data_IF_378211103328
#
_entry.id   IF_378211103328
#
_cell.length_a   1.000
_cell.length_b   1.000
_cell.length_c   1.000
_cell.angle_alpha   90.00
_cell.angle_beta   90.00
_cell.angle_gamma   90.00
#
_symmetry.space_group_name_H-M   'P 1'
#
loop_
_entity.id
_entity.type
_entity.pdbx_description
1 polymer ?
#
# COMPACT_ATOMS: atom_id res chain seq x y z
N UNK A 1 9.11 41.13 18.84
CA UNK A 1 8.14 39.91 17.24
C UNK A 1 8.58 38.36 17.30
N UNK A 2 7.72 37.62 17.26
CA UNK A 2 8.01 36.33 17.68
C UNK A 2 7.66 35.90 16.30
N UNK A 3 9.06 35.07 15.70
CA UNK A 3 8.41 34.48 14.57
C UNK A 3 7.80 32.79 14.74
N UNK A 4 7.24 32.65 14.62
CA UNK A 4 6.15 31.30 14.79
C UNK A 4 6.85 30.42 13.78
N UNK A 5 7.59 29.63 14.15
CA UNK A 5 7.55 28.22 13.48
C UNK A 5 6.59 27.48 12.97
N UNK A 6 6.82 27.23 11.22
CA UNK A 6 6.00 26.47 10.47
C UNK A 6 6.07 25.18 11.60
N UNK A 7 5.02 23.80 11.70
CA UNK A 7 5.01 22.45 11.67
C UNK A 7 4.85 22.11 10.05
N UNK A 8 5.40 21.25 9.90
CA UNK A 8 5.50 20.11 8.79
C UNK A 8 6.28 20.29 7.86
N UNK A 9 7.97 20.15 7.55
CA UNK A 9 8.54 19.69 6.55
C UNK A 9 7.98 17.82 7.15
N UNK A 10 7.55 17.00 6.25
CA UNK A 10 7.35 15.88 5.81
C UNK A 10 8.85 15.52 5.54
N UNK A 11 9.81 14.92 6.41
CA UNK A 11 10.66 13.98 5.86
C UNK A 11 10.42 12.84 5.17
N UNK A 12 10.71 12.57 3.66
CA UNK A 12 10.05 11.38 3.10
C UNK A 12 11.38 10.61 2.76
N UNK A 13 11.94 9.78 3.55
CA UNK A 13 13.07 8.85 2.99
C UNK A 13 12.86 7.64 2.63
N UNK A 14 13.07 7.74 1.13
CA UNK A 14 12.65 6.91 0.70
C UNK A 14 13.57 5.25 0.40
N UNK A 15 14.21 4.43 0.49
CA UNK A 15 15.24 3.57 0.70
C UNK A 15 14.67 2.60 -0.49
N UNK A 16 15.35 2.68 -1.19
CA UNK A 16 15.47 1.50 -2.41
C UNK A 16 15.94 0.40 -1.85
N UNK A 17 15.68 -1.65 -1.66
CA UNK A 17 16.64 -2.32 -1.91
C UNK A 17 16.54 -2.85 -3.45
N UNK A 18 17.84 -2.91 -3.96
CA UNK A 18 18.06 -3.29 -5.01
C UNK A 18 18.36 -4.64 -5.55
N UNK A 19 18.12 -5.41 -4.62
CA UNK A 19 18.42 -6.96 -4.06
C UNK A 19 17.19 -7.95 -4.57
N UNK A 20 16.21 -7.67 -4.59
CA UNK A 20 15.33 -8.94 -4.98
C UNK A 20 14.61 -8.18 -6.33
N UNK A 21 14.83 -8.75 -7.50
CA UNK A 21 14.96 -8.93 -8.63
C UNK A 21 13.23 -8.88 -9.44
N UNK A 22 12.46 -9.33 -8.41
CA UNK A 22 10.94 -9.19 -8.40
C UNK A 22 9.53 -8.54 -7.71
N UNK A 23 10.07 -8.12 -6.67
CA UNK A 23 9.48 -7.13 -5.63
C UNK A 23 10.23 -5.67 -5.34
N UNK A 24 9.57 -4.21 -5.82
CA UNK A 24 10.00 -3.58 -5.13
C UNK A 24 9.16 -3.45 -4.46
N UNK A 25 9.95 -3.68 -2.82
CA UNK A 25 9.43 -3.13 -1.37
C UNK A 25 9.52 -1.80 -1.12
N UNK A 26 8.58 -0.72 -1.44
CA UNK A 26 8.98 1.04 -0.84
C UNK A 26 8.54 0.78 0.59
N UNK A 27 8.79 1.27 1.51
CA UNK A 27 9.12 2.06 2.89
C UNK A 27 9.08 2.97 3.01
N UNK A 28 8.09 3.69 3.53
CA UNK A 28 7.67 5.10 3.55
C UNK A 28 7.60 4.97 5.02
N UNK A 29 8.33 5.68 6.06
CA UNK A 29 8.43 5.82 7.33
C UNK A 29 7.44 7.58 7.48
N UNK A 30 6.25 7.89 7.43
CA UNK A 30 6.12 9.02 8.03
C UNK A 30 5.48 8.93 9.44
N UNK A 31 6.44 9.87 10.43
CA UNK A 31 6.38 10.35 11.26
C UNK A 31 5.49 11.47 11.54
N UNK A 32 4.11 11.10 12.28
CA UNK A 32 3.18 12.40 12.30
C UNK A 32 2.90 12.40 13.95
N UNK A 33 2.96 13.39 14.62
CA UNK A 33 3.01 13.21 16.10
C UNK A 33 1.47 12.78 15.94
N UNK A 34 0.52 11.83 16.60
CA UNK A 34 -0.56 11.77 17.40
C UNK A 34 -1.57 10.88 16.25
N UNK A 35 -0.89 10.16 15.85
CA UNK A 35 -1.37 8.60 15.05
C UNK A 35 -1.75 7.91 16.02
N UNK A 36 -3.09 7.03 15.52
CA UNK A 36 -3.38 5.90 16.52
C UNK A 36 -2.56 4.77 16.62
N UNK A 37 -2.13 4.25 17.77
CA UNK A 37 -1.05 3.68 18.13
C UNK A 37 -1.48 2.31 17.75
N UNK A 38 -0.39 1.16 17.34
CA UNK A 38 -0.98 -0.05 17.22
C UNK A 38 -1.95 0.03 15.41
N UNK A 39 -2.16 0.75 14.73
CA UNK A 39 -2.82 0.12 13.14
C UNK A 39 -1.76 0.86 12.52
N UNK A 40 -2.06 0.12 11.21
CA UNK A 40 -0.73 -0.12 10.68
C UNK A 40 -1.53 -0.06 8.83
N UNK A 41 -1.18 0.32 7.98
CA UNK A 41 -1.93 0.35 6.55
C UNK A 41 -1.10 -0.06 6.11
N UNK A 42 -1.48 -1.40 5.26
CA UNK A 42 -0.73 -1.93 4.35
C UNK A 42 -1.42 -1.61 2.65
N UNK A 43 -0.76 -0.99 1.97
CA UNK A 43 -0.88 -0.77 -0.03
C UNK A 43 0.09 -1.55 -0.77
N UNK A 44 -1.10 -2.71 -0.87
CA UNK A 44 -0.30 -3.66 -1.75
C UNK A 44 -0.16 -2.75 -2.98
N UNK A 45 0.42 -3.09 -4.16
CA UNK A 45 0.60 -2.46 -5.50
C UNK A 45 0.99 -3.78 -6.72
N UNK A 46 -0.10 -4.17 -7.00
CA UNK A 46 0.19 -5.71 -7.68
C UNK A 46 0.46 -5.66 -9.31
N UNK A 47 1.49 -5.75 -9.86
CA UNK A 47 1.93 -5.58 -11.44
C UNK A 47 0.81 -6.86 -12.05
N UNK A 48 -0.04 -6.54 -13.40
CA UNK A 48 -1.00 -7.53 -13.76
C UNK A 48 -0.64 -7.53 -15.14
N UNK A 49 0.49 -6.61 -15.32
CA UNK A 49 0.90 -6.18 -17.01
C UNK A 49 1.11 -8.11 -17.70
N UNK A 50 1.30 -7.97 -18.77
CA UNK A 50 1.35 -8.92 -20.33
C UNK A 50 2.55 -9.81 -19.22
N UNK A 51 3.65 -9.36 -18.68
CA UNK A 51 5.32 -10.07 -18.33
C UNK A 51 4.59 -10.85 -16.90
N UNK A 52 3.81 -10.79 -16.45
CA UNK A 52 2.91 -11.54 -15.02
C UNK A 52 2.01 -12.60 -15.65
N UNK A 53 2.58 -12.84 -16.91
CA UNK A 53 1.41 -14.57 -17.50
C UNK A 53 2.51 -15.20 -17.13
N UNK A 54 1.34 -16.45 -16.23
CA UNK A 54 1.90 -18.08 -16.32
C UNK A 54 2.15 -17.69 -14.34
N UNK A 55 2.01 -16.69 -13.96
CA UNK A 55 2.25 -15.91 -12.68
C UNK A 55 1.00 -16.23 -11.80
N UNK A 56 -0.17 -15.54 -12.16
CA UNK A 56 -1.34 -15.39 -11.34
C UNK A 56 -1.52 -16.12 -10.35
N UNK A 57 -1.62 -17.32 -10.34
CA UNK A 57 -1.72 -18.35 -9.65
C UNK A 57 -1.02 -17.79 -8.08
N UNK A 58 0.18 -17.70 -8.55
CA UNK A 58 1.50 -17.63 -7.51
C UNK A 58 1.32 -15.70 -6.75
N UNK A 59 0.79 -15.20 -7.54
CA UNK A 59 0.71 -13.35 -7.17
C UNK A 59 -0.87 -13.78 -6.30
N UNK A 60 -1.64 -14.13 -6.79
CA UNK A 60 -2.96 -14.29 -5.91
C UNK A 60 -2.60 -15.25 -4.35
N UNK A 61 -1.85 -16.58 -4.42
CA UNK A 61 -1.31 -17.04 -3.34
C UNK A 61 -0.57 -16.40 -2.13
N UNK A 62 0.48 -15.88 -2.86
CA UNK A 62 1.07 -14.60 -2.05
C UNK A 62 0.40 -13.54 -1.46
N UNK A 63 -0.26 -12.98 -2.44
CA UNK A 63 -1.55 -12.12 -1.71
C UNK A 63 -2.18 -12.50 -0.35
N UNK A 64 -2.99 -13.81 -1.22
CA UNK A 64 -3.83 -14.07 0.04
C UNK A 64 -3.02 -14.57 1.86
N UNK A 65 -1.61 -15.48 1.32
CA UNK A 65 -1.08 -15.73 2.23
C UNK A 65 -0.51 -14.54 3.06
N UNK A 66 0.03 -13.55 2.48
CA UNK A 66 -0.12 -12.44 3.62
C UNK A 66 -1.12 -11.99 3.84
N UNK A 67 -2.21 -11.58 3.61
CA UNK A 67 -3.40 -11.24 4.40
C UNK A 67 -3.93 -12.40 5.38
N UNK A 68 -3.87 -13.39 5.40
CA UNK A 68 -4.00 -14.90 6.57
C UNK A 68 -2.70 -14.29 7.50
N UNK A 69 -1.53 -14.16 7.32
CA UNK A 69 -0.57 -13.78 8.01
C UNK A 69 -0.98 -12.38 9.09
N UNK A 70 -1.20 -11.50 8.70
CA UNK A 70 -1.71 -9.85 9.21
C UNK A 70 -2.91 -10.59 10.00
N UNK A 71 -4.08 -11.11 9.14
CA UNK A 71 -5.22 -11.06 10.39
C UNK A 71 -4.70 -11.66 11.72
N UNK A 72 -3.73 -12.78 11.68
CA UNK A 72 -3.00 -13.38 12.77
C UNK A 72 -2.44 -12.22 13.81
N UNK A 73 -1.62 -11.15 13.53
CA UNK A 73 -1.13 -10.46 13.95
C UNK A 73 -2.25 -9.59 14.80
N UNK A 74 -0.99 -8.91 16.39
CA UNK A 74 -1.45 -8.29 16.94
C UNK A 74 -1.72 -6.82 16.43
N UNK A 75 -3.32 -6.22 16.85
CA UNK A 75 -3.02 -4.49 16.04
C UNK A 75 -3.95 -4.77 14.92
N UNK A 76 -4.46 -3.61 15.09
CA UNK A 76 -5.12 -3.12 13.54
C UNK A 76 -4.61 -2.98 12.36
N UNK A 77 -5.10 -3.71 11.09
CA UNK A 77 -4.41 -3.37 9.84
C UNK A 77 -5.33 -3.31 9.50
N UNK A 78 -5.32 -1.86 8.22
CA UNK A 78 -6.17 -1.36 7.19
C UNK A 78 -5.14 -2.17 5.61
N UNK A 79 -5.92 -2.52 4.90
CA UNK A 79 -5.62 -2.81 3.29
C UNK A 79 -6.12 -1.94 2.22
N UNK A 80 -5.34 -1.25 1.71
CA UNK A 80 -5.31 -0.89 0.18
C UNK A 80 -4.57 -2.20 -0.76
N UNK A 81 -5.44 -1.84 -2.20
CA UNK A 81 -4.69 -3.26 -3.04
C UNK A 81 -5.11 -2.54 -4.32
N UNK A 82 -4.19 -1.92 -4.93
CA UNK A 82 -4.21 -1.54 -6.38
C UNK A 82 -3.13 -2.40 -7.44
N UNK A 83 -4.12 -2.68 -8.43
CA UNK A 83 -3.76 -3.56 -9.26
C UNK A 83 -3.13 -2.79 -10.53
N UNK A 84 -2.31 -2.81 -11.18
CA UNK A 84 -1.73 -2.00 -12.19
C UNK A 84 -1.19 -2.35 -13.57
N UNK A 85 -1.30 -2.04 -14.52
CA UNK A 85 -1.38 -2.80 -15.74
C UNK A 85 -0.58 -1.18 -16.60
N UNK A 86 -1.24 -0.53 -17.76
CA UNK A 86 -1.28 0.66 -17.90
C UNK A 86 -2.18 1.49 -17.74
N UNK A 87 -2.85 1.08 -16.64
CA UNK A 87 -3.97 1.56 -15.78
C UNK A 87 -3.80 1.15 -14.11
N UNK A 88 -4.58 2.13 -13.49
CA UNK A 88 -4.44 1.46 -12.19
C UNK A 88 -6.43 1.41 -11.58
N UNK A 89 -6.33 0.27 -11.23
CA UNK A 89 -7.57 -0.27 -10.32
C UNK A 89 -7.65 -0.51 -9.00
N UNK A 90 -7.93 0.51 -8.59
CA UNK A 90 -8.07 0.38 -6.56
C UNK A 90 -9.56 -1.09 -6.42
N UNK A 91 -8.97 -2.25 -5.85
CA UNK A 91 -9.83 -3.60 -5.92
C UNK A 91 -10.16 -2.96 -3.72
N UNK A 92 -9.06 -2.35 -3.18
CA UNK A 92 -9.65 -2.50 -1.51
C UNK A 92 -8.87 -0.84 -1.25
N UNK A 93 -9.78 -0.29 -0.53
CA UNK A 93 -9.45 1.23 0.08
C UNK A 93 -9.65 1.52 1.42
N UNK A 94 -8.52 1.19 2.31
CA UNK A 94 -8.43 1.29 3.75
C UNK A 94 -9.65 0.11 4.25
N UNK A 95 -9.73 -1.08 3.77
CA UNK A 95 -10.47 -2.50 4.45
C UNK A 95 -10.04 -2.58 5.46
N UNK A 96 -10.46 -2.88 6.66
CA UNK A 96 -10.48 -3.94 7.63
C UNK A 96 -9.67 -5.06 7.37
N UNK A 97 -8.09 -5.27 7.80
CA UNK A 97 -7.83 -6.62 7.73
C UNK A 97 -8.76 -7.69 7.59
N UNK A 98 -9.72 -7.66 8.84
CA UNK A 98 -10.28 -9.08 8.82
C UNK A 98 -11.58 -9.24 7.80
N UNK A 99 -12.05 -7.93 7.03
CA UNK A 99 -12.94 -8.05 6.07
C UNK A 99 -12.38 -8.56 4.67
N UNK A 100 -11.11 -8.30 5.15
CA UNK A 100 -10.59 -8.45 3.03
C UNK A 100 -10.77 -10.00 2.83
N UNK A 101 -11.08 -10.23 2.01
CA UNK A 101 -11.50 -11.73 1.18
C UNK A 101 -10.27 -11.84 0.47
N UNK A 102 -10.34 -13.37 0.19
CA UNK A 102 -9.49 -13.92 -0.57
C UNK A 102 -9.40 -13.96 -1.93
N UNK A 103 -8.55 -12.59 -2.02
CA UNK A 103 -8.09 -12.76 -4.15
C UNK A 103 -8.65 -14.06 -4.66
N UNK A 104 -8.93 -14.23 -5.72
CA UNK A 104 -9.17 -15.37 -6.82
C UNK A 104 -9.11 -15.01 -8.45
N UNK A 105 -8.82 -15.62 -8.76
CA UNK A 105 -8.88 -15.25 -10.48
C UNK A 105 -9.79 -14.74 -11.43
N UNK A 106 -11.44 -14.46 -10.44
CA UNK A 106 -12.26 -13.40 -11.29
C UNK A 106 -11.23 -11.97 -10.80
N UNK A 107 -10.77 -11.63 -9.74
CA UNK A 107 -10.08 -10.44 -8.90
C UNK A 107 -9.29 -9.81 -9.94
N UNK A 108 -7.91 -11.13 -10.11
CA UNK A 108 -6.74 -10.97 -10.69
C UNK A 108 -6.59 -11.44 -11.85
N UNK A 109 -6.45 -11.03 -13.36
CA UNK A 109 -6.09 -10.93 -14.65
C UNK A 109 -5.00 -10.13 -15.15
N UNK A 110 -4.27 -10.83 -15.87
CA UNK A 110 -3.10 -10.31 -16.43
C UNK A 110 -3.61 -9.98 -17.84
N UNK A 111 -3.19 -8.60 -18.19
CA UNK A 111 -3.07 -7.64 -19.33
C UNK A 111 -2.09 -6.58 -19.42
N UNK A 112 -2.12 -6.04 -20.57
CA UNK A 112 -1.73 -4.46 -21.19
C UNK A 112 -0.53 -4.27 -20.93
N UNK A 113 0.38 -3.33 -20.79
CA UNK A 113 1.72 -2.66 -20.43
C UNK A 113 2.02 -2.36 -18.67
N UNK A 114 3.57 -2.35 -18.86
CA UNK A 114 3.90 -1.54 -17.34
C UNK A 114 3.72 -0.40 -16.77
N UNK A 115 3.18 0.33 -15.86
CA UNK A 115 2.89 1.63 -15.56
C UNK A 115 3.38 2.02 -14.10
N UNK A 116 4.69 0.79 -13.86
CA UNK A 116 4.99 1.19 -12.33
C UNK A 116 5.04 1.89 -11.58
N UNK A 117 5.69 3.29 -12.48
CA UNK A 117 5.69 4.51 -11.22
C UNK A 117 4.90 5.51 -11.32
N UNK A 118 3.39 5.24 -12.08
CA UNK A 118 2.67 6.16 -12.10
C UNK A 118 2.05 5.68 -10.88
N UNK A 119 1.37 3.84 -11.34
CA UNK A 119 1.00 3.01 -10.18
C UNK A 119 1.56 4.02 -8.66
N UNK A 120 2.90 3.20 -8.20
CA UNK A 120 3.44 3.92 -7.05
C UNK A 120 2.81 5.33 -6.83
N UNK A 121 2.84 6.18 -8.02
CA UNK A 121 2.76 7.85 -7.53
C UNK A 121 1.35 7.66 -6.94
N UNK A 122 0.68 7.15 -7.66
CA UNK A 122 -0.70 7.46 -7.47
C UNK A 122 -1.26 6.91 -6.34
N UNK A 123 -0.64 5.76 -6.14
CA UNK A 123 -0.97 4.99 -4.21
C UNK A 123 -0.41 5.56 -3.36
N UNK A 124 0.75 6.47 -3.61
CA UNK A 124 1.55 6.96 -2.20
C UNK A 124 0.80 8.54 -2.48
N UNK A 125 0.26 8.97 -3.55
CA UNK A 125 -0.35 10.51 -3.77
C UNK A 125 -2.18 10.26 -2.79
N UNK A 126 -2.36 9.16 -3.23
CA UNK A 126 -3.80 8.74 -2.72
C UNK A 126 -3.89 8.19 -1.02
N UNK A 127 -2.97 7.80 -0.84
CA UNK A 127 -3.07 7.64 0.67
C UNK A 127 -2.36 8.73 1.20
N UNK A 128 -1.68 9.36 1.52
CA UNK A 128 -0.96 10.86 1.54
C UNK A 128 -2.17 12.29 1.39
N UNK A 129 -3.38 12.04 0.50
CA UNK A 129 -4.37 12.82 0.74
C UNK A 129 -4.96 12.54 1.58
N UNK A 130 -5.51 11.37 1.68
CA UNK A 130 -6.54 10.27 2.66
C UNK A 130 -5.82 11.08 4.43
N UNK A 131 -4.41 10.38 4.09
CA UNK A 131 -4.07 10.73 5.73
C UNK A 131 -4.22 12.69 5.84
N UNK A 132 -4.05 13.23 5.44
CA UNK A 132 -3.84 14.93 5.08
C UNK A 132 -5.13 15.14 5.73
N UNK A 133 -6.57 14.50 5.09
CA UNK A 133 -7.72 15.23 5.23
C UNK A 133 -8.52 13.91 6.72
N UNK A 134 -8.00 13.23 7.01
CA UNK A 134 -8.73 12.76 8.16
C UNK A 134 -8.27 12.95 9.46
N UNK A 135 -9.02 12.41 10.44
CA UNK A 135 -8.99 13.27 11.63
C UNK A 135 -7.54 11.90 12.17
N UNK A 136 -6.59 12.57 13.04
CA UNK A 136 -5.81 11.66 13.90
C UNK A 136 -5.61 10.44 14.25
N UNK A 137 -6.61 10.47 15.34
CA UNK A 137 -7.61 9.05 15.33
C UNK A 137 -7.35 7.97 14.35
N UNK A 138 -7.62 8.69 12.87
CA UNK A 138 -7.91 7.71 11.87
C UNK A 138 -6.69 7.21 10.96
N UNK A 139 -5.49 8.22 11.41
CA UNK A 139 -3.91 8.32 10.86
C UNK A 139 -3.18 6.81 10.98
N UNK A 140 -2.88 6.09 10.50
CA UNK A 140 -2.03 4.67 11.09
C UNK A 140 -0.91 5.31 11.61
N UNK A 141 -0.38 4.60 12.67
CA UNK A 141 1.15 4.90 12.95
C UNK A 141 1.99 4.39 12.01
N UNK A 142 2.48 3.68 10.83
CA UNK A 142 3.11 2.90 10.06
C UNK A 142 2.01 2.71 8.59
N UNK A 143 2.50 3.15 7.62
CA UNK A 143 2.34 3.07 6.04
C UNK A 143 3.23 2.19 5.43
N UNK A 144 2.94 0.62 5.23
CA UNK A 144 3.88 -0.02 4.12
C UNK A 144 3.33 -0.08 2.97
N UNK A 145 4.00 -0.01 1.86
CA UNK A 145 3.68 0.11 0.14
C UNK A 145 4.37 -1.10 0.05
N UNK A 146 4.40 -2.40 -0.43
CA UNK A 146 3.95 -3.79 -0.77
C UNK A 146 3.93 -3.91 -3.01
#
# INVERSE_FOLDING_TARGET
MSLAMRPNEVNTEVQYDCKVRHQAVIFLYTEVQNMRKNMTEIVFILDRSGSMSGLETDTIGGFNSMIEKQKKENGEALISTVLFDNMSDVIHDRVPVQKVEPMTDKDYSVRGCTALLDAIGGAIHHIGNVHKYARNEDVPEHTLFV
#
